data_IF_028883886303
#
_entry.id   IF_028883886303
#
_cell.length_a   1.000
_cell.length_b   1.000
_cell.length_c   1.000
_cell.angle_alpha   90.00
_cell.angle_beta   90.00
_cell.angle_gamma   90.00
#
_symmetry.space_group_name_H-M   'P 1'
#
loop_
_entity.id
_entity.type
_entity.pdbx_description
1 polymer ?
2 branched ?
3 non-polymer ?
4 non-polymer ?
5 water ?
#
# COMPACT_ATOMS: atom_id res chain seq x y z
N UNK A 2 10.69 -11.46 -25.91
CA UNK A 2 9.62 -11.97 -25.01
C UNK A 2 9.68 -11.40 -23.59
N UNK A 3 10.89 -11.38 -23.03
CA UNK A 3 11.16 -10.89 -21.67
C UNK A 3 12.62 -10.40 -21.61
N UNK A 4 12.93 -9.45 -20.71
CA UNK A 4 14.29 -8.92 -20.72
C UNK A 4 15.28 -9.80 -19.93
N UNK A 5 15.97 -10.69 -20.65
CA UNK A 5 17.00 -11.53 -20.05
C UNK A 5 18.05 -10.73 -19.29
N UNK A 6 18.37 -9.52 -19.77
CA UNK A 6 19.41 -8.69 -19.10
C UNK A 6 18.98 -8.28 -17.69
N UNK A 7 17.67 -8.26 -17.44
CA UNK A 7 17.17 -7.86 -16.12
C UNK A 7 16.93 -9.06 -15.20
N UNK A 8 17.07 -10.28 -15.73
CA UNK A 8 16.75 -11.46 -14.91
C UNK A 8 17.73 -11.53 -13.73
N UNK A 9 17.21 -11.91 -12.56
CA UNK A 9 18.01 -12.12 -11.36
C UNK A 9 18.43 -13.57 -11.36
N UNK A 10 19.73 -13.79 -11.32
CA UNK A 10 20.30 -15.13 -11.41
C UNK A 10 20.33 -15.88 -10.08
N UNK A 11 21.14 -15.36 -9.15
CA UNK A 11 21.32 -15.95 -7.84
C UNK A 11 21.25 -14.81 -6.82
N UNK A 12 20.19 -14.82 -6.04
CA UNK A 12 19.99 -13.77 -5.04
C UNK A 12 20.66 -14.14 -3.75
N UNK A 13 21.57 -13.28 -3.22
CA UNK A 13 22.17 -13.59 -1.91
C UNK A 13 21.14 -13.75 -0.78
N UNK A 14 21.44 -14.67 0.14
CA UNK A 14 20.63 -14.87 1.33
C UNK A 14 19.59 -15.95 1.20
N UNK A 15 19.40 -16.49 -0.01
CA UNK A 15 18.46 -17.58 -0.21
C UNK A 15 19.15 -18.92 -0.13
N UNK A 16 18.60 -19.82 0.70
CA UNK A 16 19.18 -21.15 0.91
C UNK A 16 18.78 -22.16 -0.18
N UNK A 17 17.72 -21.83 -0.91
CA UNK A 17 17.20 -22.66 -2.00
C UNK A 17 16.87 -21.75 -3.17
N UNK A 18 17.05 -22.26 -4.38
CA UNK A 18 16.78 -21.43 -5.56
C UNK A 18 15.30 -21.38 -5.86
N UNK A 19 14.81 -20.20 -6.30
CA UNK A 19 13.38 -20.05 -6.55
C UNK A 19 12.84 -20.95 -7.65
N UNK A 20 11.57 -21.32 -7.52
CA UNK A 20 10.93 -22.11 -8.56
C UNK A 20 10.50 -21.21 -9.73
N UNK A 21 10.42 -19.91 -9.46
CA UNK A 21 9.90 -18.92 -10.40
C UNK A 21 11.03 -17.99 -10.90
N UNK A 22 10.85 -17.44 -12.09
CA UNK A 22 11.80 -16.44 -12.61
C UNK A 22 11.48 -15.08 -11.98
N UNK A 23 12.51 -14.27 -11.79
CA UNK A 23 12.34 -12.92 -11.25
C UNK A 23 13.33 -11.96 -11.91
N UNK A 24 12.95 -10.68 -11.95
CA UNK A 24 13.67 -9.65 -12.71
C UNK A 24 13.81 -8.42 -11.88
N UNK A 25 14.92 -7.72 -12.09
CA UNK A 25 15.20 -6.44 -11.44
C UNK A 25 15.92 -5.52 -12.46
N UNK A 26 15.34 -4.35 -12.72
CA UNK A 26 15.84 -3.45 -13.77
C UNK A 26 15.07 -2.15 -13.71
N UNK A 27 15.00 -1.46 -14.84
CA UNK A 27 14.46 -0.12 -14.86
C UNK A 27 13.35 0.02 -15.89
N UNK A 28 12.29 0.69 -15.48
CA UNK A 28 11.20 1.08 -16.37
C UNK A 28 11.29 2.58 -16.60
N UNK A 29 11.14 2.97 -17.86
CA UNK A 29 11.20 4.40 -18.20
C UNK A 29 9.89 5.12 -17.83
N UNK A 30 10.00 6.14 -16.95
CA UNK A 30 8.89 7.03 -16.59
C UNK A 30 8.93 8.25 -17.49
N UNK A 31 8.25 9.33 -17.10
CA UNK A 31 8.30 10.56 -17.88
C UNK A 31 9.66 11.27 -17.79
N UNK A 32 9.93 12.18 -18.71
CA UNK A 32 11.21 12.92 -18.74
C UNK A 32 12.42 12.02 -18.67
N UNK A 33 13.32 12.27 -17.71
CA UNK A 33 14.53 11.45 -17.58
C UNK A 33 14.44 10.48 -16.38
N UNK A 34 13.21 10.12 -16.01
CA UNK A 34 12.97 9.23 -14.86
C UNK A 34 13.15 7.76 -15.21
N UNK A 35 13.85 7.04 -14.34
CA UNK A 35 14.05 5.60 -14.48
C UNK A 35 13.63 4.94 -13.17
N UNK A 36 12.53 4.18 -13.23
CA UNK A 36 11.98 3.61 -12.01
C UNK A 36 12.44 2.17 -11.87
N UNK A 37 13.08 1.88 -10.76
CA UNK A 37 13.53 0.51 -10.50
C UNK A 37 12.36 -0.42 -10.14
N UNK A 38 12.27 -1.53 -10.87
CA UNK A 38 11.25 -2.54 -10.62
C UNK A 38 11.88 -3.87 -10.16
N UNK A 39 11.11 -4.61 -9.38
CA UNK A 39 11.45 -5.98 -9.08
C UNK A 39 10.17 -6.79 -9.35
N UNK A 40 10.25 -7.66 -10.34
CA UNK A 40 9.10 -8.38 -10.85
C UNK A 40 9.29 -9.86 -10.50
N UNK A 41 8.32 -10.42 -9.80
CA UNK A 41 8.42 -11.82 -9.37
C UNK A 41 7.29 -12.65 -9.99
N UNK A 42 7.65 -13.57 -10.89
CA UNK A 42 6.61 -14.36 -11.61
C UNK A 42 5.87 -15.33 -10.71
N UNK A 43 4.63 -15.66 -11.08
CA UNK A 43 3.78 -16.59 -10.30
C UNK A 43 4.48 -17.93 -10.13
N UNK A 44 4.41 -18.44 -8.90
CA UNK A 44 4.90 -19.77 -8.57
C UNK A 44 4.10 -20.88 -9.24
N UNK A 45 2.92 -20.51 -9.74
CA UNK A 45 2.05 -21.45 -10.41
C UNK A 45 1.48 -20.78 -11.65
N UNK A 46 1.80 -21.37 -12.80
CA UNK A 46 1.34 -20.92 -14.11
C UNK A 46 1.62 -19.42 -14.38
N UNK A 47 2.91 -19.04 -14.45
CA UNK A 47 3.23 -17.61 -14.65
C UNK A 47 2.64 -17.08 -15.96
N UNK A 48 2.59 -17.94 -16.97
CA UNK A 48 2.18 -17.55 -18.31
C UNK A 48 0.78 -16.97 -18.32
N UNK A 49 -0.10 -17.54 -17.51
CA UNK A 49 -1.51 -17.16 -17.51
C UNK A 49 -2.03 -16.52 -16.22
N UNK A 50 -1.17 -16.39 -15.21
CA UNK A 50 -1.55 -15.70 -13.96
C UNK A 50 -1.64 -14.19 -14.15
N UNK A 51 -2.48 -13.52 -13.35
CA UNK A 51 -2.56 -12.06 -13.53
C UNK A 51 -1.23 -11.37 -13.25
N UNK A 52 -1.09 -10.17 -13.82
CA UNK A 52 -0.01 -9.24 -13.50
C UNK A 52 -0.56 -8.27 -12.47
N UNK A 53 0.17 -8.05 -11.37
CA UNK A 53 -0.30 -7.28 -10.26
C UNK A 53 0.76 -6.25 -9.91
N UNK A 54 0.46 -4.98 -10.12
CA UNK A 54 1.37 -3.92 -9.69
C UNK A 54 1.16 -3.68 -8.22
N UNK A 55 2.26 -3.61 -7.48
CA UNK A 55 2.25 -3.19 -6.07
C UNK A 55 3.04 -1.90 -5.86
N UNK A 56 2.38 -0.92 -5.22
CA UNK A 56 3.01 0.34 -4.80
C UNK A 56 2.85 0.59 -3.31
N UNK A 57 3.97 0.83 -2.63
CA UNK A 57 3.92 1.42 -1.30
C UNK A 57 3.77 2.95 -1.40
N UNK A 58 3.61 3.62 -0.27
CA UNK A 58 3.22 5.04 -0.30
C UNK A 58 4.31 5.99 0.14
N UNK A 59 4.08 6.70 1.23
CA UNK A 59 5.03 7.71 1.74
C UNK A 59 4.31 9.03 1.86
N UNK A 60 4.34 9.86 0.80
CA UNK A 60 5.01 9.69 -0.50
C UNK A 60 6.51 9.68 -0.34
N UNK A 61 7.20 8.90 -1.17
CA UNK A 61 8.65 8.83 -1.11
C UNK A 61 9.23 7.55 -0.56
N UNK A 62 8.36 6.59 -0.24
CA UNK A 62 8.79 5.31 0.31
C UNK A 62 8.74 4.16 -0.71
N UNK A 63 9.55 3.14 -0.45
CA UNK A 63 9.88 2.08 -1.41
C UNK A 63 8.93 0.86 -1.38
N UNK A 64 8.48 0.45 -2.56
CA UNK A 64 7.67 -0.74 -2.73
C UNK A 64 8.43 -2.04 -2.45
N UNK A 65 9.74 -1.94 -2.26
CA UNK A 65 10.50 -3.11 -1.78
C UNK A 65 10.22 -3.42 -0.30
N UNK A 66 9.69 -2.44 0.44
CA UNK A 66 9.02 -2.75 1.71
C UNK A 66 7.96 -3.84 1.53
N UNK A 67 7.07 -3.63 0.55
CA UNK A 67 6.08 -4.62 0.19
C UNK A 67 6.71 -5.97 -0.08
N UNK A 68 7.81 -6.01 -0.83
CA UNK A 68 8.39 -7.32 -1.18
C UNK A 68 9.03 -7.97 0.04
N UNK A 69 9.98 -7.27 0.65
CA UNK A 69 10.86 -7.90 1.64
C UNK A 69 10.26 -8.00 3.04
N UNK A 70 9.17 -7.30 3.32
CA UNK A 70 8.60 -7.32 4.69
C UNK A 70 7.08 -7.60 4.74
N UNK A 71 6.38 -7.41 3.62
CA UNK A 71 4.94 -7.65 3.59
C UNK A 71 4.53 -8.95 2.90
N UNK A 72 4.54 -8.97 1.57
CA UNK A 72 3.97 -10.14 0.83
C UNK A 72 4.80 -10.73 -0.32
N UNK A 73 6.09 -10.40 -0.34
CA UNK A 73 7.02 -10.95 -1.35
C UNK A 73 7.22 -12.46 -1.17
N UNK A 74 7.89 -13.10 -2.14
CA UNK A 74 8.14 -14.57 -2.12
C UNK A 74 9.10 -15.03 -1.01
N UNK A 75 9.93 -14.11 -0.55
CA UNK A 75 10.81 -14.28 0.59
C UNK A 75 10.89 -12.96 1.36
N UNK A 76 11.13 -13.07 2.67
CA UNK A 76 11.18 -11.93 3.59
C UNK A 76 12.51 -11.88 4.26
N UNK A 77 13.01 -10.65 4.43
CA UNK A 77 14.30 -10.42 5.07
C UNK A 77 14.24 -10.69 6.57
N UNK A 78 15.26 -11.37 7.08
CA UNK A 78 15.34 -11.75 8.49
C UNK A 78 16.05 -10.66 9.30
N UNK A 79 15.90 -10.64 10.64
CA UNK A 79 16.54 -9.59 11.45
C UNK A 79 18.06 -9.40 11.30
N UNK A 80 18.76 -10.43 10.85
CA UNK A 80 20.20 -10.31 10.60
C UNK A 80 20.52 -9.43 9.39
N UNK A 81 19.51 -9.15 8.55
CA UNK A 81 19.70 -8.29 7.39
C UNK A 81 20.53 -8.95 6.28
N UNK A 82 20.65 -10.27 6.38
CA UNK A 82 21.46 -11.10 5.47
C UNK A 82 20.60 -12.23 4.87
N UNK A 83 19.82 -12.88 5.73
CA UNK A 83 19.10 -14.08 5.38
C UNK A 83 17.71 -13.72 4.86
N UNK A 84 17.29 -14.40 3.80
CA UNK A 84 15.94 -14.32 3.28
C UNK A 84 15.25 -15.66 3.48
N UNK A 85 14.02 -15.63 4.00
CA UNK A 85 13.25 -16.88 4.14
C UNK A 85 12.04 -16.87 3.26
N UNK A 86 11.75 -18.02 2.65
CA UNK A 86 10.54 -18.16 1.84
C UNK A 86 9.27 -17.87 2.63
N UNK A 87 8.38 -17.13 1.98
CA UNK A 87 7.11 -16.71 2.53
C UNK A 87 6.02 -17.63 2.01
N UNK A 88 5.42 -18.46 2.90
CA UNK A 88 4.36 -19.36 2.47
C UNK A 88 3.04 -18.68 2.08
N UNK A 89 2.91 -17.39 2.38
CA UNK A 89 1.71 -16.61 2.07
C UNK A 89 1.97 -15.54 1.04
N UNK A 90 3.05 -15.72 0.29
CA UNK A 90 3.42 -14.77 -0.76
C UNK A 90 2.34 -14.54 -1.82
N UNK A 91 2.11 -13.29 -2.16
CA UNK A 91 1.12 -12.99 -3.20
C UNK A 91 1.51 -13.55 -4.57
N UNK A 92 2.80 -13.82 -4.79
CA UNK A 92 3.23 -14.42 -6.05
C UNK A 92 3.04 -15.94 -6.12
N UNK A 93 2.38 -16.54 -5.12
CA UNK A 93 1.93 -17.92 -5.27
C UNK A 93 0.95 -18.05 -6.42
N UNK A 94 0.21 -16.97 -6.68
CA UNK A 94 -0.90 -16.98 -7.64
C UNK A 94 -0.88 -15.81 -8.62
N UNK A 95 0.19 -15.01 -8.58
CA UNK A 95 0.23 -13.82 -9.46
C UNK A 95 1.66 -13.43 -9.81
N UNK A 96 1.80 -12.79 -10.96
CA UNK A 96 3.08 -12.19 -11.37
C UNK A 96 3.07 -10.78 -10.74
N UNK A 97 3.87 -10.59 -9.70
CA UNK A 97 3.82 -9.34 -8.90
C UNK A 97 4.97 -8.38 -9.26
N UNK A 98 4.57 -7.19 -9.70
CA UNK A 98 5.49 -6.16 -10.13
C UNK A 98 5.61 -5.11 -9.02
N UNK A 99 6.72 -5.15 -8.27
CA UNK A 99 7.04 -4.15 -7.24
C UNK A 99 7.81 -2.97 -7.87
N UNK A 100 7.27 -1.77 -7.73
CA UNK A 100 7.83 -0.63 -8.45
C UNK A 100 8.23 0.47 -7.49
N UNK A 101 9.53 0.80 -7.49
CA UNK A 101 10.00 1.87 -6.63
C UNK A 101 9.68 3.19 -7.33
N UNK A 102 8.84 3.98 -6.69
CA UNK A 102 8.20 5.12 -7.35
C UNK A 102 7.75 6.16 -6.31
N UNK A 103 7.87 7.47 -6.64
CA UNK A 103 8.38 8.05 -7.89
C UNK A 103 9.91 8.07 -8.01
N UNK A 104 10.43 8.78 -9.00
CA UNK A 104 11.87 8.85 -9.20
C UNK A 104 12.58 9.35 -7.93
N UNK A 105 13.69 8.72 -7.59
CA UNK A 105 14.45 9.11 -6.40
C UNK A 105 14.18 8.16 -5.25
N UNK A 106 13.10 7.36 -5.35
CA UNK A 106 12.81 6.39 -4.28
C UNK A 106 13.66 5.14 -4.41
N UNK A 107 14.41 4.80 -3.36
CA UNK A 107 15.17 3.56 -3.34
C UNK A 107 16.23 3.56 -4.43
N UNK A 108 16.13 2.61 -5.35
CA UNK A 108 17.08 2.58 -6.48
C UNK A 108 16.63 3.35 -7.72
N UNK A 109 15.41 3.92 -7.67
CA UNK A 109 14.92 4.77 -8.76
C UNK A 109 15.67 6.10 -8.82
N UNK A 110 15.74 6.70 -10.01
CA UNK A 110 16.54 7.89 -10.18
C UNK A 110 16.11 8.64 -11.43
N UNK A 111 16.65 9.83 -11.62
CA UNK A 111 16.49 10.54 -12.85
C UNK A 111 17.85 11.09 -13.25
N UNK A 112 18.01 11.30 -14.54
CA UNK A 112 19.30 11.77 -15.03
C UNK A 112 19.66 13.16 -14.52
N UNK A 113 18.65 13.99 -14.25
CA UNK A 113 18.89 15.34 -13.72
C UNK A 113 18.74 15.44 -12.18
N UNK A 114 18.40 14.32 -11.54
CA UNK A 114 18.26 14.25 -10.07
C UNK A 114 17.30 15.29 -9.48
N UNK A 115 16.28 15.68 -10.24
CA UNK A 115 15.29 16.63 -9.73
C UNK A 115 14.03 15.88 -9.38
N UNK A 116 13.78 15.76 -8.09
CA UNK A 116 12.79 14.82 -7.57
C UNK A 116 11.54 15.48 -7.01
N UNK A 117 11.44 16.82 -7.07
CA UNK A 117 10.19 17.49 -6.71
C UNK A 117 9.09 17.04 -7.69
N UNK A 118 8.00 16.53 -7.15
CA UNK A 118 6.92 16.01 -7.97
C UNK A 118 5.55 16.22 -7.32
N UNK A 119 4.49 15.75 -7.97
CA UNK A 119 3.12 15.89 -7.47
C UNK A 119 2.22 14.76 -7.95
N UNK A 120 1.01 14.67 -7.42
CA UNK A 120 0.17 13.49 -7.71
C UNK A 120 -0.02 13.29 -9.21
N UNK A 121 -0.25 14.36 -9.96
CA UNK A 121 -0.53 14.22 -11.39
C UNK A 121 0.68 13.71 -12.17
N UNK A 122 1.86 14.25 -11.86
CA UNK A 122 3.07 13.84 -12.54
C UNK A 122 3.41 12.39 -12.17
N UNK A 123 3.25 12.04 -10.89
CA UNK A 123 3.49 10.66 -10.44
C UNK A 123 2.59 9.66 -11.20
N UNK A 124 1.30 10.00 -11.30
CA UNK A 124 0.39 9.14 -12.06
C UNK A 124 0.85 8.97 -13.52
N UNK A 125 1.17 10.06 -14.19
CA UNK A 125 1.60 9.98 -15.60
C UNK A 125 2.91 9.20 -15.77
N UNK A 126 3.87 9.41 -14.87
CA UNK A 126 5.13 8.68 -14.91
C UNK A 126 4.96 7.16 -14.67
N UNK A 127 4.17 6.78 -13.66
CA UNK A 127 3.78 5.38 -13.44
C UNK A 127 3.07 4.77 -14.67
N UNK A 128 2.19 5.54 -15.31
CA UNK A 128 1.53 5.06 -16.53
C UNK A 128 2.57 4.75 -17.63
N UNK A 129 3.48 5.68 -17.87
CA UNK A 129 4.56 5.45 -18.84
C UNK A 129 5.49 4.28 -18.46
N UNK A 130 5.73 4.12 -17.16
CA UNK A 130 6.54 2.99 -16.68
C UNK A 130 5.86 1.67 -17.00
N UNK A 131 4.54 1.60 -16.78
CA UNK A 131 3.76 0.42 -17.15
C UNK A 131 3.79 0.15 -18.65
N UNK A 132 3.64 1.17 -19.48
CA UNK A 132 3.81 0.99 -20.92
C UNK A 132 5.19 0.37 -21.22
N UNK A 133 6.24 0.90 -20.57
CA UNK A 133 7.58 0.36 -20.76
C UNK A 133 7.69 -1.11 -20.32
N UNK A 134 7.04 -1.42 -19.19
CA UNK A 134 7.02 -2.79 -18.71
C UNK A 134 6.48 -3.74 -19.80
N UNK A 135 5.37 -3.37 -20.43
CA UNK A 135 4.76 -4.19 -21.49
C UNK A 135 5.59 -4.24 -22.78
N UNK A 136 6.39 -3.21 -23.02
CA UNK A 136 7.35 -3.25 -24.13
C UNK A 136 8.45 -4.27 -23.83
N UNK A 137 8.87 -4.32 -22.56
CA UNK A 137 9.90 -5.24 -22.11
C UNK A 137 9.38 -6.66 -21.92
N UNK A 138 8.15 -6.77 -21.48
CA UNK A 138 7.49 -8.07 -21.28
C UNK A 138 6.24 -8.20 -22.13
N UNK A 139 6.40 -8.23 -23.48
CA UNK A 139 5.21 -8.28 -24.35
C UNK A 139 4.38 -9.55 -24.17
N UNK A 140 5.00 -10.62 -23.65
CA UNK A 140 4.23 -11.85 -23.37
C UNK A 140 3.19 -11.69 -22.28
N UNK A 141 3.27 -10.60 -21.52
CA UNK A 141 2.32 -10.32 -20.44
C UNK A 141 1.29 -9.24 -20.78
N UNK A 142 1.30 -8.78 -22.03
CA UNK A 142 0.37 -7.75 -22.50
C UNK A 142 -1.10 -8.15 -22.40
N UNK A 143 -1.41 -9.43 -22.54
CA UNK A 143 -2.80 -9.83 -22.49
C UNK A 143 -3.30 -10.37 -21.14
N UNK A 144 -2.40 -10.56 -20.20
CA UNK A 144 -2.78 -11.06 -18.87
C UNK A 144 -3.68 -10.07 -18.17
N UNK A 145 -4.56 -10.58 -17.33
CA UNK A 145 -5.38 -9.71 -16.47
C UNK A 145 -4.46 -8.80 -15.63
N UNK A 146 -4.79 -7.52 -15.55
CA UNK A 146 -3.96 -6.57 -14.84
C UNK A 146 -4.70 -6.03 -13.63
N UNK A 147 -4.05 -6.11 -12.47
CA UNK A 147 -4.58 -5.47 -11.25
C UNK A 147 -3.58 -4.44 -10.73
N UNK A 148 -4.10 -3.31 -10.24
CA UNK A 148 -3.24 -2.25 -9.69
C UNK A 148 -3.50 -2.20 -8.19
N UNK A 149 -2.44 -2.38 -7.40
CA UNK A 149 -2.62 -2.51 -5.94
C UNK A 149 -1.58 -1.70 -5.19
N UNK A 150 -1.88 -1.36 -3.95
CA UNK A 150 -0.95 -0.57 -3.16
C UNK A 150 -1.44 -0.23 -1.77
N UNK A 151 -0.61 0.53 -1.05
CA UNK A 151 -0.86 0.79 0.36
C UNK A 151 -0.76 2.26 0.75
N UNK A 152 -1.66 2.68 1.62
CA UNK A 152 -1.63 4.00 2.29
C UNK A 152 -1.63 5.17 1.32
N UNK A 153 -0.49 5.87 1.18
CA UNK A 153 -0.46 6.96 0.19
C UNK A 153 -0.75 6.46 -1.24
N UNK A 154 -0.47 5.19 -1.51
CA UNK A 154 -0.86 4.64 -2.81
C UNK A 154 -2.37 4.56 -3.01
N UNK A 155 -3.11 4.86 -1.94
CA UNK A 155 -4.55 5.19 -2.01
C UNK A 155 -4.88 6.35 -2.94
N UNK A 156 -3.89 7.22 -3.14
CA UNK A 156 -3.93 8.26 -4.16
C UNK A 156 -3.27 7.79 -5.46
N UNK A 157 -2.10 7.17 -5.35
CA UNK A 157 -1.37 6.69 -6.54
C UNK A 157 -2.20 5.77 -7.43
N UNK A 158 -2.91 4.85 -6.81
CA UNK A 158 -3.53 3.75 -7.55
C UNK A 158 -4.82 4.18 -8.27
N UNK A 159 -5.78 4.83 -7.58
CA UNK A 159 -6.93 5.34 -8.34
C UNK A 159 -6.59 6.37 -9.42
N UNK A 160 -5.64 7.25 -9.17
CA UNK A 160 -5.23 8.19 -10.24
C UNK A 160 -4.54 7.47 -11.42
N UNK A 161 -3.69 6.49 -11.11
CA UNK A 161 -3.11 5.69 -12.18
C UNK A 161 -4.18 4.89 -12.90
N UNK A 162 -5.09 4.28 -12.16
CA UNK A 162 -6.14 3.45 -12.77
C UNK A 162 -6.97 4.24 -13.78
N UNK A 163 -7.21 5.51 -13.48
CA UNK A 163 -7.94 6.42 -14.37
C UNK A 163 -7.22 6.63 -15.73
N UNK A 164 -5.89 6.72 -15.70
CA UNK A 164 -5.10 6.72 -16.94
C UNK A 164 -5.16 5.36 -17.67
N UNK A 165 -4.99 4.29 -16.91
CA UNK A 165 -4.92 2.95 -17.49
C UNK A 165 -6.24 2.57 -18.17
N UNK A 166 -7.36 2.98 -17.59
CA UNK A 166 -8.69 2.64 -18.15
C UNK A 166 -8.91 3.22 -19.55
N UNK A 167 -8.16 4.26 -19.86
CA UNK A 167 -8.20 4.94 -21.17
C UNK A 167 -7.31 4.25 -22.21
N UNK A 168 -6.53 3.26 -21.78
CA UNK A 168 -5.63 2.51 -22.66
C UNK A 168 -6.15 1.09 -22.89
N UNK A 169 -6.81 0.86 -24.05
CA UNK A 169 -7.45 -0.43 -24.26
C UNK A 169 -6.45 -1.59 -24.44
N UNK A 170 -5.19 -1.26 -24.70
CA UNK A 170 -4.13 -2.26 -24.81
C UNK A 170 -3.80 -2.90 -23.45
N UNK A 171 -4.17 -2.23 -22.36
CA UNK A 171 -3.95 -2.78 -21.01
C UNK A 171 -5.19 -3.50 -20.50
N UNK A 172 -5.04 -4.76 -20.09
CA UNK A 172 -6.18 -5.59 -19.68
C UNK A 172 -6.55 -5.38 -18.21
N UNK A 173 -6.92 -4.14 -17.89
CA UNK A 173 -7.22 -3.73 -16.51
C UNK A 173 -8.48 -4.46 -16.05
N UNK A 174 -8.38 -5.11 -14.90
CA UNK A 174 -9.48 -5.91 -14.33
C UNK A 174 -9.92 -5.46 -12.92
N UNK A 175 -9.03 -4.79 -12.20
CA UNK A 175 -9.40 -4.29 -10.87
C UNK A 175 -8.28 -3.60 -10.13
N UNK A 176 -8.59 -3.13 -8.93
CA UNK A 176 -7.62 -2.47 -8.07
C UNK A 176 -7.94 -2.82 -6.62
N UNK A 177 -6.89 -2.88 -5.79
CA UNK A 177 -7.03 -3.12 -4.36
C UNK A 177 -6.11 -2.14 -3.62
N UNK A 178 -6.63 -1.52 -2.57
CA UNK A 178 -5.87 -0.53 -1.80
C UNK A 178 -5.96 -0.93 -0.32
N UNK A 179 -4.80 -1.11 0.32
CA UNK A 179 -4.73 -1.50 1.73
C UNK A 179 -4.45 -0.29 2.61
N UNK A 180 -5.26 -0.10 3.65
CA UNK A 180 -5.14 1.08 4.55
C UNK A 180 -4.82 2.36 3.77
N UNK A 181 -5.66 2.59 2.76
CA UNK A 181 -5.41 3.65 1.80
C UNK A 181 -5.88 5.02 2.25
N UNK A 182 -5.14 6.05 1.85
CA UNK A 182 -5.61 7.43 1.99
C UNK A 182 -6.58 7.73 0.86
N UNK A 183 -7.87 7.82 1.21
CA UNK A 183 -8.94 8.00 0.23
C UNK A 183 -9.59 9.36 0.37
N UNK A 184 -9.64 9.84 1.61
CA UNK A 184 -10.20 11.17 1.89
C UNK A 184 -9.54 11.69 3.17
N UNK A 185 -8.82 12.82 3.09
CA UNK A 185 -8.31 13.44 4.32
C UNK A 185 -9.40 13.70 5.35
N UNK A 186 -10.56 14.15 4.89
CA UNK A 186 -11.64 14.53 5.81
C UNK A 186 -12.24 13.33 6.54
N UNK A 187 -12.55 12.26 5.80
CA UNK A 187 -13.03 11.05 6.43
C UNK A 187 -11.98 10.42 7.35
N UNK A 188 -10.69 10.48 6.97
CA UNK A 188 -9.60 9.93 7.80
C UNK A 188 -9.44 10.70 9.12
N UNK A 189 -9.43 12.03 9.02
CA UNK A 189 -9.23 12.89 10.19
C UNK A 189 -10.39 12.79 11.18
N UNK A 190 -11.62 12.78 10.66
CA UNK A 190 -12.81 12.68 11.50
C UNK A 190 -12.89 11.32 12.17
N UNK A 191 -12.71 10.25 11.39
CA UNK A 191 -12.71 8.90 11.98
C UNK A 191 -11.59 8.66 13.01
N UNK A 192 -10.41 9.22 12.80
CA UNK A 192 -9.27 9.02 13.70
C UNK A 192 -9.57 9.51 15.14
N UNK A 193 -10.23 10.65 15.23
CA UNK A 193 -10.55 11.20 16.55
C UNK A 193 -11.45 10.25 17.33
N UNK A 194 -12.50 9.75 16.67
CA UNK A 194 -13.36 8.72 17.23
C UNK A 194 -12.53 7.49 17.60
N UNK A 195 -11.72 7.03 16.65
CA UNK A 195 -10.89 5.84 16.88
C UNK A 195 -10.08 6.05 18.17
N UNK A 196 -9.42 7.21 18.31
CA UNK A 196 -8.59 7.45 19.49
C UNK A 196 -9.36 7.33 20.80
N UNK A 197 -10.55 7.95 20.86
CA UNK A 197 -11.33 7.88 22.09
C UNK A 197 -11.79 6.47 22.42
N UNK A 198 -12.41 5.82 21.44
CA UNK A 198 -12.96 4.48 21.67
C UNK A 198 -11.94 3.36 21.78
N UNK A 199 -10.66 3.66 21.47
CA UNK A 199 -9.56 2.75 21.81
C UNK A 199 -8.77 3.13 23.08
N UNK A 200 -9.31 4.03 23.89
CA UNK A 200 -8.80 4.28 25.21
C UNK A 200 -7.62 5.23 25.26
N UNK A 201 -7.45 6.06 24.23
CA UNK A 201 -6.26 6.92 24.16
C UNK A 201 -6.56 8.30 24.70
N UNK A 202 -7.85 8.64 24.71
CA UNK A 202 -8.32 9.92 25.22
C UNK A 202 -9.27 9.62 26.37
N UNK A 203 -9.33 10.53 27.32
CA UNK A 203 -10.27 10.35 28.42
C UNK A 203 -11.57 11.13 28.24
N UNK A 204 -12.40 11.06 29.27
CA UNK A 204 -13.68 11.79 29.30
C UNK A 204 -13.55 13.29 29.16
N UNK A 205 -12.58 13.87 29.88
CA UNK A 205 -12.42 15.31 29.88
C UNK A 205 -12.15 15.83 28.46
N UNK A 206 -11.22 15.19 27.77
CA UNK A 206 -10.89 15.61 26.40
C UNK A 206 -12.02 15.30 25.42
N UNK A 207 -12.61 14.11 25.52
CA UNK A 207 -13.78 13.76 24.72
C UNK A 207 -14.95 14.76 24.90
N UNK A 208 -15.36 15.04 26.14
CA UNK A 208 -16.43 16.04 26.37
C UNK A 208 -16.12 17.37 25.69
N UNK A 209 -14.89 17.85 25.86
CA UNK A 209 -14.45 19.11 25.22
C UNK A 209 -14.48 19.05 23.69
N UNK A 210 -13.90 18.00 23.10
CA UNK A 210 -14.02 17.77 21.64
C UNK A 210 -15.49 17.79 21.14
N UNK A 211 -16.37 17.10 21.85
CA UNK A 211 -17.80 17.06 21.51
C UNK A 211 -18.47 18.46 21.56
N UNK A 212 -18.15 19.20 22.62
CA UNK A 212 -18.71 20.54 22.84
C UNK A 212 -18.23 21.51 21.77
N UNK A 213 -16.94 21.45 21.48
CA UNK A 213 -16.27 22.47 20.66
C UNK A 213 -16.19 22.15 19.18
N UNK A 214 -16.16 20.86 18.81
CA UNK A 214 -15.97 20.48 17.40
C UNK A 214 -17.24 19.99 16.71
N UNK A 215 -18.29 19.78 17.49
CA UNK A 215 -19.47 19.07 16.99
C UNK A 215 -20.73 19.88 17.18
N UNK A 216 -21.68 19.65 16.27
CA UNK A 216 -22.98 20.28 16.31
C UNK A 216 -23.96 19.15 16.10
N UNK A 217 -24.91 19.00 17.03
CA UNK A 217 -25.82 17.84 17.06
C UNK A 217 -25.07 16.51 16.89
N UNK A 218 -25.48 15.69 15.92
CA UNK A 218 -24.82 14.40 15.71
C UNK A 218 -23.53 14.46 14.85
N UNK A 219 -23.21 15.65 14.34
CA UNK A 219 -22.14 15.81 13.35
C UNK A 219 -20.90 16.54 13.92
N UNK A 220 -19.76 15.85 13.88
CA UNK A 220 -18.48 16.39 14.34
C UNK A 220 -17.62 16.81 13.17
N UNK A 221 -16.91 17.92 13.34
CA UNK A 221 -15.93 18.33 12.36
C UNK A 221 -14.57 18.41 13.04
N UNK A 222 -13.76 17.36 12.82
CA UNK A 222 -12.40 17.27 13.33
C UNK A 222 -11.40 17.46 12.19
N UNK A 223 -11.89 17.97 11.07
CA UNK A 223 -11.07 18.10 9.86
C UNK A 223 -10.60 19.53 9.60
N UNK A 224 -11.53 20.46 9.38
CA UNK A 224 -11.14 21.86 9.09
C UNK A 224 -11.88 22.86 9.97
N UNK A 225 -12.17 22.44 11.20
CA UNK A 225 -12.91 23.24 12.15
C UNK A 225 -12.03 24.39 12.60
N UNK A 226 -12.60 25.58 12.74
CA UNK A 226 -11.81 26.71 13.22
C UNK A 226 -12.16 27.15 14.64
N UNK A 227 -13.10 26.44 15.25
CA UNK A 227 -13.41 26.70 16.64
C UNK A 227 -12.11 26.64 17.47
N UNK A 228 -11.87 27.66 18.32
CA UNK A 228 -10.56 27.81 18.96
C UNK A 228 -10.21 26.67 19.89
N UNK A 229 -11.11 26.37 20.82
CA UNK A 229 -10.86 25.26 21.75
C UNK A 229 -10.82 23.91 20.99
N UNK A 230 -11.64 23.76 19.95
CA UNK A 230 -11.60 22.55 19.10
C UNK A 230 -10.18 22.32 18.58
N UNK A 231 -9.59 23.37 18.00
CA UNK A 231 -8.23 23.27 17.46
C UNK A 231 -7.21 22.83 18.54
N UNK A 232 -7.27 23.49 19.70
CA UNK A 232 -6.42 23.11 20.86
C UNK A 232 -6.59 21.64 21.23
N UNK A 233 -7.84 21.21 21.35
CA UNK A 233 -8.12 19.81 21.69
C UNK A 233 -7.54 18.85 20.65
N UNK A 234 -7.73 19.19 19.38
CA UNK A 234 -7.21 18.37 18.27
C UNK A 234 -5.68 18.35 18.24
N UNK A 235 -5.05 19.44 18.67
CA UNK A 235 -3.59 19.42 18.83
C UNK A 235 -3.14 18.41 19.90
N UNK A 236 -3.91 18.30 20.98
CA UNK A 236 -3.64 17.31 22.04
C UNK A 236 -3.87 15.87 21.57
N UNK A 237 -4.97 15.64 20.84
CA UNK A 237 -5.20 14.35 20.17
C UNK A 237 -4.04 13.95 19.25
N UNK A 238 -3.65 14.86 18.36
CA UNK A 238 -2.49 14.64 17.49
C UNK A 238 -1.24 14.24 18.30
N UNK A 239 -1.01 14.89 19.43
CA UNK A 239 0.13 14.61 20.29
C UNK A 239 0.07 13.19 20.85
N UNK A 240 -1.06 12.87 21.46
CA UNK A 240 -1.27 11.53 22.02
C UNK A 240 -1.10 10.45 20.94
N UNK A 241 -1.82 10.57 19.83
CA UNK A 241 -1.81 9.55 18.77
C UNK A 241 -0.41 9.36 18.14
N UNK A 242 0.25 10.47 17.80
CA UNK A 242 1.41 10.38 16.93
C UNK A 242 2.73 10.78 17.55
N UNK A 243 2.68 11.49 18.67
CA UNK A 243 3.92 12.05 19.22
C UNK A 243 4.21 11.70 20.66
N UNK A 244 3.69 10.56 21.11
CA UNK A 244 3.78 10.21 22.53
C UNK A 244 4.35 8.79 22.84
N UNK A 245 4.71 8.05 21.81
CA UNK A 245 5.28 6.70 22.01
C UNK A 245 4.37 5.55 21.63
N UNK A 246 3.16 5.87 21.20
CA UNK A 246 2.28 4.87 20.59
C UNK A 246 2.76 4.65 19.17
N UNK A 247 2.67 3.41 18.71
CA UNK A 247 2.94 3.05 17.33
C UNK A 247 1.72 3.34 16.49
N UNK A 248 1.83 4.37 15.63
CA UNK A 248 0.69 4.82 14.84
C UNK A 248 0.25 3.78 13.81
N UNK A 249 1.17 2.90 13.44
CA UNK A 249 0.91 1.90 12.41
C UNK A 249 0.25 0.64 12.98
N UNK A 250 0.38 0.46 14.29
CA UNK A 250 -0.26 -0.68 14.96
C UNK A 250 -0.34 -0.36 16.45
N UNK A 251 -1.55 0.00 16.89
CA UNK A 251 -1.73 0.48 18.23
C UNK A 251 -1.22 -0.51 19.30
N UNK A 252 -1.34 -1.79 19.03
CA UNK A 252 -0.95 -2.83 20.02
C UNK A 252 0.47 -3.38 19.90
N UNK A 253 1.24 -2.85 18.94
CA UNK A 253 2.65 -3.18 18.77
C UNK A 253 3.54 -2.25 19.62
N UNK A 254 4.76 -2.71 19.97
CA UNK A 254 5.71 -1.81 20.61
C UNK A 254 6.17 -0.73 19.64
N UNK A 255 6.67 0.37 20.19
CA UNK A 255 7.30 1.42 19.40
C UNK A 255 8.80 1.10 19.31
N UNK A 256 9.29 0.85 18.11
CA UNK A 256 10.71 0.46 17.94
C UNK A 256 11.59 1.57 18.45
N UNK A 257 12.51 1.19 19.33
CA UNK A 257 13.38 2.16 19.99
C UNK A 257 12.85 2.78 21.27
N UNK A 258 11.63 2.44 21.65
CA UNK A 258 11.03 2.92 22.90
C UNK A 258 10.38 4.31 22.85
N UNK A 259 9.74 4.66 23.96
CA UNK A 259 9.08 5.96 24.10
C UNK A 259 10.12 7.11 24.10
N UNK A 260 9.87 8.17 23.30
CA UNK A 260 10.79 9.31 23.10
C UNK A 260 11.00 10.14 24.36
N UNK A 261 12.12 10.86 24.39
CA UNK A 261 12.49 11.77 25.50
C UNK A 261 11.51 12.94 25.67
N UNK A 302 13.83 6.80 9.57
CA UNK A 302 12.68 5.97 9.94
C UNK A 302 11.60 6.82 10.58
N UNK A 303 10.34 6.78 10.06
CA UNK A 303 9.23 7.41 10.78
C UNK A 303 9.19 6.83 12.20
N UNK A 304 8.75 7.63 13.22
CA UNK A 304 8.77 7.16 14.61
C UNK A 304 8.22 5.73 14.75
N UNK A 305 8.78 4.97 15.70
CA UNK A 305 8.32 3.62 16.02
C UNK A 305 8.56 2.49 15.01
N UNK A 306 9.16 2.83 13.86
CA UNK A 306 9.44 1.82 12.84
C UNK A 306 10.94 1.58 12.74
N UNK A 307 11.30 0.42 12.22
CA UNK A 307 12.70 0.03 12.15
C UNK A 307 12.87 -0.72 10.83
N UNK A 308 13.60 -0.11 9.91
CA UNK A 308 13.77 -0.63 8.56
C UNK A 308 15.21 -1.11 8.33
N UNK A 309 15.93 -1.35 9.42
CA UNK A 309 17.36 -1.68 9.35
C UNK A 309 17.63 -2.99 8.59
N UNK A 310 16.78 -3.98 8.78
CA UNK A 310 16.96 -5.29 8.12
C UNK A 310 16.92 -5.18 6.60
N UNK A 311 15.85 -4.59 6.07
CA UNK A 311 15.74 -4.32 4.62
C UNK A 311 16.88 -3.43 4.11
N UNK A 312 17.24 -2.40 4.87
CA UNK A 312 18.29 -1.49 4.43
C UNK A 312 19.67 -2.17 4.42
N UNK A 313 19.94 -2.98 5.44
CA UNK A 313 21.18 -3.75 5.51
C UNK A 313 21.33 -4.69 4.32
N UNK A 314 20.25 -5.38 4.03
CA UNK A 314 20.23 -6.34 2.94
C UNK A 314 20.48 -5.64 1.60
N UNK A 315 19.64 -4.65 1.30
CA UNK A 315 19.65 -3.96 0.02
C UNK A 315 20.92 -3.17 -0.27
N UNK A 316 21.58 -2.70 0.79
CA UNK A 316 22.85 -1.97 0.61
C UNK A 316 24.09 -2.84 0.50
N UNK A 317 23.91 -4.17 0.60
CA UNK A 317 24.98 -5.14 0.31
C UNK A 317 25.38 -4.99 -1.18
N UNK A 318 26.67 -4.67 -1.47
CA UNK A 318 27.07 -4.48 -2.88
C UNK A 318 26.75 -5.70 -3.78
N UNK A 319 26.87 -6.91 -3.24
CA UNK A 319 26.53 -8.14 -3.97
C UNK A 319 25.04 -8.32 -4.27
N UNK A 320 24.19 -7.87 -3.35
CA UNK A 320 22.74 -7.79 -3.59
C UNK A 320 22.47 -6.75 -4.70
N UNK A 321 23.10 -5.58 -4.61
CA UNK A 321 22.93 -4.58 -5.67
C UNK A 321 23.35 -5.15 -7.04
N UNK A 322 24.45 -5.90 -7.05
CA UNK A 322 24.92 -6.49 -8.31
C UNK A 322 23.87 -7.49 -8.81
N UNK A 323 23.39 -8.36 -7.92
CA UNK A 323 22.37 -9.35 -8.31
C UNK A 323 21.08 -8.70 -8.80
N UNK A 324 20.75 -7.53 -8.24
CA UNK A 324 19.58 -6.76 -8.66
C UNK A 324 19.80 -5.82 -9.86
N UNK A 325 20.97 -5.92 -10.49
CA UNK A 325 21.29 -5.14 -11.69
C UNK A 325 21.24 -3.63 -11.46
N UNK A 326 21.67 -3.23 -10.26
CA UNK A 326 21.65 -1.83 -9.86
C UNK A 326 22.98 -1.18 -10.24
N UNK A 327 22.94 -0.09 -11.05
CA UNK A 327 24.19 0.63 -11.39
C UNK A 327 24.96 1.07 -10.14
N UNK A 328 26.28 0.86 -10.18
CA UNK A 328 27.17 1.12 -9.04
C UNK A 328 27.21 2.59 -8.63
N UNK A 329 26.89 3.46 -9.58
CA UNK A 329 26.98 4.91 -9.39
C UNK A 329 25.87 5.45 -8.49
N UNK A 330 24.78 4.70 -8.38
CA UNK A 330 23.61 5.15 -7.61
C UNK A 330 23.86 5.25 -6.11
N UNK A 331 23.25 6.26 -5.46
CA UNK A 331 23.48 6.46 -4.02
C UNK A 331 22.87 5.34 -3.16
N UNK A 332 23.18 5.35 -1.87
CA UNK A 332 22.70 4.36 -0.92
C UNK A 332 21.17 4.20 -0.96
N UNK A 333 20.72 2.98 -0.67
CA UNK A 333 19.29 2.69 -0.61
C UNK A 333 18.73 3.08 0.76
N UNK A 334 17.63 3.83 0.73
CA UNK A 334 16.83 4.16 1.92
C UNK A 334 15.39 3.71 1.68
N UNK A 335 14.70 3.30 2.74
CA UNK A 335 13.30 2.94 2.64
C UNK A 335 12.46 4.11 2.13
N UNK A 336 12.75 5.31 2.64
CA UNK A 336 12.06 6.52 2.19
C UNK A 336 13.08 7.59 1.84
N UNK A 337 12.79 8.33 0.78
CA UNK A 337 13.64 9.42 0.36
C UNK A 337 13.12 10.73 0.98
N UNK A 338 13.95 11.31 1.82
CA UNK A 338 13.63 12.53 2.55
C UNK A 338 13.29 13.68 1.60
N UNK A 339 14.07 13.83 0.52
CA UNK A 339 13.87 14.92 -0.42
C UNK A 339 12.59 14.77 -1.23
N UNK A 340 12.31 13.56 -1.69
CA UNK A 340 11.05 13.29 -2.38
C UNK A 340 9.87 13.71 -1.49
N UNK A 341 9.87 13.28 -0.23
CA UNK A 341 8.74 13.62 0.66
C UNK A 341 8.67 15.12 0.94
N UNK A 342 9.83 15.73 1.18
CA UNK A 342 9.94 17.16 1.46
C UNK A 342 9.32 18.04 0.37
N UNK A 343 9.62 17.70 -0.87
CA UNK A 343 9.25 18.50 -2.02
C UNK A 343 7.95 18.04 -2.67
N UNK A 344 7.34 16.98 -2.15
CA UNK A 344 6.11 16.43 -2.74
C UNK A 344 4.92 17.38 -2.60
N UNK A 345 4.27 17.69 -3.72
CA UNK A 345 3.06 18.50 -3.69
C UNK A 345 1.82 17.61 -3.85
N UNK A 346 1.08 17.48 -2.76
CA UNK A 346 -0.21 16.77 -2.75
C UNK A 346 -1.27 17.63 -3.43
N UNK A 347 -2.08 17.01 -4.29
CA UNK A 347 -3.04 17.77 -5.07
C UNK A 347 -4.50 17.37 -4.79
N UNK A 348 -4.72 16.09 -4.49
CA UNK A 348 -6.08 15.58 -4.29
C UNK A 348 -6.37 15.50 -2.82
N UNK A 349 -7.58 15.92 -2.42
CA UNK A 349 -8.00 15.74 -1.04
C UNK A 349 -8.98 14.58 -0.86
N UNK A 350 -9.54 14.13 -1.97
CA UNK A 350 -10.44 12.97 -1.99
C UNK A 350 -10.38 12.19 -3.30
N UNK A 351 -10.56 10.86 -3.21
CA UNK A 351 -10.59 9.98 -4.40
C UNK A 351 -12.00 9.68 -4.86
N UNK A 352 -12.98 10.37 -4.28
CA UNK A 352 -14.37 10.17 -4.64
C UNK A 352 -14.57 10.22 -6.16
N UNK A 353 -14.10 11.29 -6.80
CA UNK A 353 -14.30 11.38 -8.25
C UNK A 353 -13.63 10.24 -9.05
N UNK A 354 -12.44 9.82 -8.63
CA UNK A 354 -11.68 8.75 -9.30
C UNK A 354 -12.39 7.41 -9.21
N UNK A 355 -12.82 7.06 -8.01
CA UNK A 355 -13.56 5.81 -7.82
C UNK A 355 -14.91 5.78 -8.54
N UNK A 356 -15.63 6.90 -8.55
CA UNK A 356 -16.87 6.98 -9.35
C UNK A 356 -16.60 6.82 -10.85
N UNK A 357 -15.51 7.43 -11.34
CA UNK A 357 -15.15 7.23 -12.73
C UNK A 357 -14.88 5.76 -13.02
N UNK A 358 -14.11 5.11 -12.13
CA UNK A 358 -13.73 3.73 -12.30
C UNK A 358 -14.94 2.79 -12.18
N UNK A 359 -15.87 3.12 -11.29
CA UNK A 359 -17.08 2.30 -11.13
C UNK A 359 -18.07 2.48 -12.27
N UNK A 360 -18.04 3.64 -12.92
CA UNK A 360 -19.01 3.99 -13.99
C UNK A 360 -19.02 2.98 -15.13
N UNK A 361 -17.85 2.44 -15.48
CA UNK A 361 -17.72 1.51 -16.61
C UNK A 361 -18.23 0.12 -16.26
N UNK A 362 -18.30 -0.18 -14.96
CA UNK A 362 -18.63 -1.53 -14.47
C UNK A 362 -17.70 -2.64 -15.01
N UNK A 363 -16.49 -2.26 -15.43
CA UNK A 363 -15.51 -3.21 -15.95
C UNK A 363 -14.54 -3.74 -14.87
N UNK A 364 -14.43 -3.00 -13.75
CA UNK A 364 -13.37 -3.25 -12.76
C UNK A 364 -13.89 -3.61 -11.37
N UNK A 365 -13.24 -4.59 -10.73
CA UNK A 365 -13.53 -4.95 -9.35
C UNK A 365 -12.58 -4.18 -8.43
N UNK A 366 -13.15 -3.57 -7.40
CA UNK A 366 -12.41 -2.68 -6.52
C UNK A 366 -12.51 -3.19 -5.08
N UNK A 367 -11.36 -3.23 -4.41
CA UNK A 367 -11.29 -3.61 -3.00
C UNK A 367 -10.54 -2.57 -2.19
N UNK A 368 -11.11 -2.13 -1.06
CA UNK A 368 -10.40 -1.35 -0.09
C UNK A 368 -10.37 -2.20 1.17
N UNK A 369 -9.16 -2.49 1.64
CA UNK A 369 -9.02 -3.35 2.82
C UNK A 369 -8.18 -2.64 3.86
N UNK A 370 -8.55 -2.79 5.14
CA UNK A 370 -7.90 -2.06 6.24
C UNK A 370 -7.66 -2.96 7.45
N UNK A 371 -6.40 -3.03 7.88
CA UNK A 371 -6.09 -3.53 9.21
C UNK A 371 -6.79 -2.61 10.19
N UNK A 372 -7.54 -3.20 11.13
CA UNK A 372 -8.38 -2.40 12.01
C UNK A 372 -7.69 -1.90 13.31
N UNK A 373 -6.37 -2.10 13.44
CA UNK A 373 -5.58 -1.49 14.55
C UNK A 373 -4.56 -0.43 14.08
N UNK A 374 -4.61 -0.13 12.79
CA UNK A 374 -3.87 0.98 12.24
C UNK A 374 -4.48 2.31 12.66
N UNK A 375 -3.63 3.27 13.00
CA UNK A 375 -4.08 4.64 13.29
C UNK A 375 -3.65 5.65 12.24
N UNK A 376 -2.77 5.23 11.31
CA UNK A 376 -2.27 6.16 10.28
C UNK A 376 -3.35 6.34 9.21
N UNK A 377 -3.99 5.23 8.83
CA UNK A 377 -5.15 5.25 7.93
C UNK A 377 -6.17 4.27 8.44
N UNK A 378 -6.94 4.69 9.43
CA UNK A 378 -7.78 3.78 10.18
C UNK A 378 -8.92 3.20 9.32
N UNK A 379 -9.38 2.01 9.69
CA UNK A 379 -10.42 1.30 8.92
C UNK A 379 -11.70 2.10 8.76
N UNK A 380 -12.09 2.86 9.80
CA UNK A 380 -13.45 3.42 9.80
C UNK A 380 -13.60 4.53 8.74
N UNK A 381 -12.57 5.37 8.61
CA UNK A 381 -12.60 6.43 7.57
C UNK A 381 -12.78 5.86 6.17
N UNK A 382 -12.15 4.72 5.89
CA UNK A 382 -12.29 4.10 4.57
C UNK A 382 -13.61 3.38 4.40
N UNK A 383 -14.15 2.82 5.48
CA UNK A 383 -15.50 2.24 5.43
C UNK A 383 -16.53 3.33 5.16
N UNK A 384 -16.40 4.46 5.85
CA UNK A 384 -17.25 5.62 5.58
C UNK A 384 -17.12 6.03 4.11
N UNK A 385 -15.87 6.04 3.63
CA UNK A 385 -15.57 6.44 2.25
C UNK A 385 -16.31 5.58 1.22
N UNK A 386 -16.21 4.26 1.35
CA UNK A 386 -16.87 3.34 0.41
C UNK A 386 -18.39 3.46 0.46
N UNK A 387 -18.95 3.48 1.68
CA UNK A 387 -20.38 3.69 1.87
C UNK A 387 -20.87 4.96 1.18
N UNK A 388 -20.10 6.04 1.31
CA UNK A 388 -20.47 7.35 0.74
C UNK A 388 -20.44 7.41 -0.80
N UNK A 389 -19.81 6.42 -1.43
CA UNK A 389 -19.91 6.27 -2.90
C UNK A 389 -21.32 5.88 -3.34
N UNK A 390 -22.15 5.43 -2.38
CA UNK A 390 -23.59 5.21 -2.61
C UNK A 390 -23.88 4.29 -3.80
N UNK A 391 -23.12 3.20 -3.94
CA UNK A 391 -23.30 2.26 -5.07
C UNK A 391 -24.52 1.35 -4.89
N UNK A 392 -24.94 0.70 -5.99
CA UNK A 392 -26.10 -0.20 -6.00
C UNK A 392 -25.69 -1.59 -5.51
N UNK A 393 -26.66 -2.50 -5.45
CA UNK A 393 -26.52 -3.88 -4.91
C UNK A 393 -25.76 -3.94 -3.57
N UNK A 394 -26.13 -3.05 -2.67
CA UNK A 394 -25.63 -3.09 -1.30
C UNK A 394 -25.96 -4.44 -0.63
N UNK A 395 -24.95 -5.03 -0.02
CA UNK A 395 -25.07 -6.28 0.70
C UNK A 395 -25.04 -5.99 2.20
N UNK A 396 -25.75 -6.77 2.99
CA UNK A 396 -25.63 -6.72 4.45
C UNK A 396 -24.15 -6.99 4.86
N UNK A 397 -23.66 -6.22 5.82
CA UNK A 397 -22.29 -6.41 6.33
C UNK A 397 -22.16 -7.78 6.99
N UNK A 398 -21.12 -8.53 6.65
CA UNK A 398 -20.92 -9.89 7.19
C UNK A 398 -19.48 -10.14 7.63
N UNK A 399 -19.28 -11.11 8.54
CA UNK A 399 -17.91 -11.54 8.82
C UNK A 399 -17.37 -12.30 7.61
N UNK A 400 -16.05 -12.27 7.43
CA UNK A 400 -15.43 -13.15 6.46
C UNK A 400 -14.45 -14.07 7.17
N UNK A 401 -14.30 -15.27 6.63
CA UNK A 401 -13.67 -16.37 7.37
C UNK A 401 -12.39 -16.86 6.73
N UNK A 402 -11.46 -17.33 7.58
CA UNK A 402 -10.22 -17.97 7.13
C UNK A 402 -10.05 -19.22 7.99
N UNK A 403 -9.61 -20.29 7.35
CA UNK A 403 -9.36 -21.56 8.05
C UNK A 403 -7.94 -21.57 8.57
N UNK A 404 -7.78 -21.62 9.88
CA UNK A 404 -6.45 -21.72 10.45
C UNK A 404 -6.01 -23.18 10.66
N UNK A 405 -5.93 -23.67 11.89
CA UNK A 405 -5.35 -25.02 12.11
C UNK A 405 -6.16 -26.18 11.53
N UNK A 407 -7.12 -25.16 14.43
CA UNK A 407 -7.76 -24.00 15.02
C UNK A 407 -9.11 -23.71 14.38
N UNK A 408 -9.31 -24.28 13.21
CA UNK A 408 -10.56 -24.18 12.47
C UNK A 408 -10.84 -22.81 11.87
N UNK A 409 -12.08 -22.64 11.44
CA UNK A 409 -12.54 -21.38 10.86
C UNK A 409 -12.54 -20.30 11.92
N UNK A 410 -12.00 -19.15 11.56
CA UNK A 410 -12.01 -17.98 12.43
C UNK A 410 -12.50 -16.78 11.66
N UNK A 411 -13.10 -15.82 12.37
CA UNK A 411 -13.47 -14.55 11.77
C UNK A 411 -12.21 -13.71 11.50
N UNK A 412 -11.98 -13.38 10.24
CA UNK A 412 -10.75 -12.65 9.87
C UNK A 412 -10.98 -11.15 9.81
N UNK A 413 -12.25 -10.76 9.82
CA UNK A 413 -12.65 -9.35 9.74
C UNK A 413 -14.08 -9.32 9.21
N UNK A 414 -14.52 -8.15 8.71
CA UNK A 414 -15.88 -7.96 8.18
C UNK A 414 -15.83 -7.36 6.80
N UNK A 415 -16.83 -7.68 5.99
CA UNK A 415 -16.88 -7.21 4.61
C UNK A 415 -18.21 -6.48 4.36
N UNK A 416 -18.11 -5.29 3.78
CA UNK A 416 -19.29 -4.54 3.31
C UNK A 416 -19.20 -4.38 1.79
N UNK A 417 -20.11 -5.03 1.07
CA UNK A 417 -20.01 -5.12 -0.38
C UNK A 417 -21.15 -4.38 -1.08
N UNK A 418 -20.81 -3.85 -2.25
CA UNK A 418 -21.74 -3.21 -3.17
C UNK A 418 -21.38 -3.70 -4.56
N UNK A 419 -22.11 -3.24 -5.57
CA UNK A 419 -21.77 -3.63 -6.95
C UNK A 419 -20.34 -3.16 -7.24
N UNK A 420 -19.49 -4.11 -7.67
CA UNK A 420 -18.11 -3.83 -8.13
C UNK A 420 -17.13 -3.25 -7.08
N UNK A 421 -17.56 -3.12 -5.84
CA UNK A 421 -16.66 -2.60 -4.80
C UNK A 421 -16.98 -3.19 -3.41
N UNK A 422 -15.92 -3.55 -2.68
CA UNK A 422 -16.07 -4.07 -1.35
C UNK A 422 -15.12 -3.32 -0.43
N UNK A 423 -15.56 -3.10 0.79
CA UNK A 423 -14.70 -2.68 1.87
C UNK A 423 -14.52 -3.85 2.85
N UNK A 424 -13.29 -4.10 3.28
CA UNK A 424 -13.02 -5.23 4.19
C UNK A 424 -12.10 -4.78 5.35
N UNK A 425 -12.40 -5.21 6.59
CA UNK A 425 -11.42 -5.09 7.68
C UNK A 425 -10.58 -6.35 7.81
N UNK A 426 -9.36 -6.20 8.31
CA UNK A 426 -8.56 -7.37 8.72
C UNK A 426 -8.33 -7.20 10.22
N UNK A 427 -9.03 -8.05 10.97
CA UNK A 427 -9.11 -7.95 12.42
C UNK A 427 -7.77 -8.25 13.05
N UNK A 428 -7.29 -7.25 13.80
CA UNK A 428 -6.03 -7.39 14.53
C UNK A 428 -4.78 -7.09 13.74
N UNK A 429 -4.94 -6.61 12.50
CA UNK A 429 -3.82 -6.16 11.67
C UNK A 429 -3.72 -4.64 11.70
N UNK A 430 -2.49 -4.14 11.61
CA UNK A 430 -2.22 -2.70 11.52
C UNK A 430 -2.05 -2.26 10.07
N UNK A 431 -1.20 -1.27 9.87
CA UNK A 431 -1.02 -0.55 8.61
C UNK A 431 -0.44 -1.47 7.51
N UNK A 432 0.37 -2.43 7.93
CA UNK A 432 0.97 -3.38 6.99
C UNK A 432 0.30 -4.73 7.18
N UNK A 433 -0.89 -4.85 6.60
CA UNK A 433 -1.77 -6.01 6.75
C UNK A 433 -1.09 -7.36 6.50
N UNK A 434 -0.33 -7.50 5.38
CA UNK A 434 0.30 -8.83 5.14
C UNK A 434 1.44 -9.16 6.08
N UNK A 435 2.07 -8.16 6.70
CA UNK A 435 3.08 -8.41 7.72
C UNK A 435 2.41 -8.98 8.96
N UNK A 436 1.31 -8.38 9.36
CA UNK A 436 0.62 -8.72 10.62
C UNK A 436 -0.25 -9.95 10.58
N UNK A 437 -0.96 -10.15 9.46
CA UNK A 437 -1.88 -11.28 9.31
C UNK A 437 -1.65 -11.86 7.92
N UNK A 438 -0.48 -12.50 7.70
CA UNK A 438 -0.14 -12.94 6.33
C UNK A 438 -1.12 -13.95 5.71
N UNK A 439 -1.66 -14.86 6.51
CA UNK A 439 -2.62 -15.84 5.96
C UNK A 439 -3.93 -15.17 5.54
N UNK A 440 -4.49 -14.35 6.42
CA UNK A 440 -5.71 -13.63 6.12
C UNK A 440 -5.53 -12.75 4.88
N UNK A 441 -4.39 -12.04 4.82
CA UNK A 441 -4.06 -11.19 3.66
C UNK A 441 -4.00 -12.00 2.37
N UNK A 442 -3.37 -13.18 2.42
CA UNK A 442 -3.26 -13.99 1.21
C UNK A 442 -4.64 -14.49 0.78
N UNK A 443 -5.43 -14.88 1.78
CA UNK A 443 -6.76 -15.44 1.52
C UNK A 443 -7.64 -14.38 0.88
N UNK A 444 -7.63 -13.18 1.44
CA UNK A 444 -8.35 -12.03 0.86
C UNK A 444 -7.86 -11.72 -0.56
N UNK A 445 -6.53 -11.71 -0.74
CA UNK A 445 -5.96 -11.40 -2.06
C UNK A 445 -6.40 -12.42 -3.11
N UNK A 446 -6.47 -13.69 -2.71
CA UNK A 446 -6.85 -14.78 -3.61
C UNK A 446 -8.32 -14.64 -4.04
N UNK A 447 -9.20 -14.34 -3.08
CA UNK A 447 -10.63 -14.13 -3.38
C UNK A 447 -10.86 -12.91 -4.28
N UNK A 448 -10.10 -11.83 -4.03
CA UNK A 448 -10.09 -10.63 -4.87
C UNK A 448 -9.70 -10.93 -6.33
N UNK A 449 -8.54 -11.56 -6.50
CA UNK A 449 -8.02 -11.89 -7.82
C UNK A 449 -8.96 -12.79 -8.62
N UNK A 450 -9.66 -13.67 -7.91
CA UNK A 450 -10.53 -14.64 -8.53
C UNK A 450 -12.00 -14.23 -8.55
N UNK A 451 -12.29 -13.01 -8.10
CA UNK A 451 -13.64 -12.46 -8.06
C UNK A 451 -14.54 -13.44 -7.29
N UNK A 452 -14.01 -14.00 -6.22
CA UNK A 452 -14.77 -14.93 -5.37
C UNK A 452 -15.36 -14.14 -4.20
N UNK A 453 -16.44 -14.66 -3.57
CA UNK A 453 -16.98 -13.98 -2.38
C UNK A 453 -15.88 -13.82 -1.31
N UNK A 454 -15.89 -12.72 -0.57
CA UNK A 454 -14.90 -12.53 0.52
C UNK A 454 -15.19 -13.39 1.75
N UNK A 455 -16.47 -13.62 2.03
CA UNK A 455 -16.89 -14.47 3.15
C UNK A 455 -16.15 -15.80 3.13
X LIG B 1 2.89 18.77 -11.27
X LIG B 1 2.42 20.23 -11.44
X LIG B 1 2.38 20.66 -12.91
X LIG B 1 3.66 20.28 -13.68
X LIG B 1 4.13 18.87 -13.31
X LIG B 1 5.50 18.56 -13.92
X LIG B 1 0.98 21.32 -9.87
X LIG B 1 -0.41 21.73 -9.49
X LIG B 1 1.11 20.45 -10.86
X LIG B 1 2.19 22.06 -13.02
X LIG B 1 3.35 20.35 -15.06
X LIG B 1 4.15 18.64 -11.90
X LIG B 1 6.54 19.29 -13.28
X LIG B 1 1.95 21.78 -9.26
X LIG B 2 3.89 21.52 -15.73
X LIG B 2 4.18 21.17 -17.21
X LIG B 2 5.41 21.83 -17.79
X LIG B 2 5.66 23.17 -17.11
X LIG B 2 5.96 22.90 -15.64
X LIG B 2 6.23 24.18 -14.83
X LIG B 2 3.23 19.03 -17.89
X LIG B 2 3.54 17.74 -18.60
X LIG B 2 4.28 19.74 -17.46
X LIG B 2 5.23 22.00 -19.18
X LIG B 2 6.73 23.82 -17.74
X LIG B 2 4.92 22.17 -14.99
X LIG B 2 5.16 25.09 -15.00
X LIG B 2 2.06 19.40 -17.70
X LIG C 1 16.24 -2.61 14.27
X LIG C 1 16.60 -2.93 15.73
X LIG C 1 17.93 -3.72 15.88
X LIG C 1 18.08 -4.84 14.85
X LIG C 1 17.69 -4.29 13.47
X LIG C 1 17.83 -5.34 12.35
X LIG C 1 15.60 -1.49 17.42
X LIG C 1 15.84 -0.42 18.44
X LIG C 1 16.60 -1.73 16.56
X LIG C 1 18.06 -4.28 17.17
X LIG C 1 19.44 -5.22 14.79
X LIG C 1 16.35 -3.80 13.51
X LIG C 1 16.74 -6.24 12.42
X LIG C 1 14.53 -2.08 17.40
X LIG C 2 19.80 -6.49 15.41
X LIG C 2 20.81 -7.26 14.51
X LIG C 2 20.68 -8.78 14.65
X LIG C 2 20.30 -9.20 16.08
X LIG C 2 19.05 -8.49 16.58
X LIG C 2 19.11 -8.21 18.09
X LIG C 2 21.40 -6.05 12.46
X LIG C 2 21.22 -5.96 10.96
X LIG C 2 20.66 -6.95 13.10
X LIG C 2 21.91 -9.34 14.28
X LIG C 2 20.11 -10.60 16.12
X LIG C 2 18.72 -7.31 15.84
X LIG C 2 20.41 -7.77 18.51
X LIG C 2 22.20 -5.31 13.03
X LIG D 1 3.11 2.62 3.30
X LIG D 1 2.47 2.00 4.18
X LIG D 1 3.33 2.21 2.13
X LIG D 1 3.68 3.99 3.68
X LIG D 1 2.49 4.99 3.81
X LIG D 1 1.87 5.01 4.91
X LIG D 1 2.19 5.68 2.79
X LIG D 1 4.43 3.90 5.03
X LIG D 1 5.51 2.77 5.07
X LIG D 1 6.56 2.94 3.97
X LIG D 1 7.71 1.89 4.04
X LIG D 1 8.32 1.85 5.45
X LIG D 1 7.25 1.69 6.56
X LIG D 1 6.19 2.81 6.46
X LIG E 1 -15.30 22.19 6.26
X LIG F 1 -7.74 6.03 4.83
X LIG G 1 -16.77 19.06 4.93
X LIG H 1 15.22 -15.39 -22.75
X LIG I 1 -4.67 8.24 5.76
#
# INVERSE_FOLDING_TARGET
SRAPDQDEIQRLPGLAKQPSFRQYSGYLKGSGSKHLHYWFVESQKDPENSPVVLWLNGGPGCSSLDGLLTEHGPFLVQPDGVTLEYNPYSWNLIANVLYLESPAGVGFSYSDDKFYATNDTEVAQSNFEALQDFFRLFPEYKNNKLFLTGESYAGIYIPTLAVLVMQDPSMNLQGLAVGNGLSSYEQNDNSLVYFAYYHGLLGNRLWSSLQTHCCSQNKCNFYDNKDLECVTNLQEVARIVGNSGLNIYNLYAPCAGGVPSHFRYEKDTVVVQDLGNIFTRLPLKRMWHQALLRSGDKVRMDPPCTNTTAASTYLNNPYVRKALNIPEQLPQWDMCNFLVNLQYRRLYRSMNSQYLKLLSSQKYQILLYNGDVDMACNFMGDEWFVDSLNQKMEVQRRPWLVKYGDSGEQIAGFVKEFSHIAFLTIKGAGHMVPTDKPLAAFTMFSRFLNKQPYE
NAG C1 C2 C3 C4 C5 C6 C7 C8 N2 O3 O4 O5 O6 O7
NAG C1 C2 C3 C4 C5 C6 C7 C8 N2 O3 O4 O5 O6 O7
NAG C1 C2 C3 C4 C5 C6 C7 C8 N2 O3 O4 O5 O6 O7
NAG C1 C2 C3 C4 C5 C6 C7 C8 N2 O3 O4 O5 O6 O7
7UZ C1 O2 O3 C4 C5 O6 O7 C8 C10 C13 C14 C15 C16 C17
CD CD
CD CD
CD CD
CD CD
CD CD
#
